data_IF_285397001035
#
_entry.id   IF_285397001035
#
_cell.length_a   1.000
_cell.length_b   1.000
_cell.length_c   1.000
_cell.angle_alpha   90.00
_cell.angle_beta   90.00
_cell.angle_gamma   90.00
#
_symmetry.space_group_name_H-M   'P 1'
#
loop_
_entity.id
_entity.type
_entity.pdbx_description
1 polymer ?
#
# COMPACT_ATOMS: atom_id res chain seq x y z
N UNK A 1 23.53 11.63 18.54
CA UNK A 1 22.22 11.46 18.64
C UNK A 1 21.55 11.01 17.21
N UNK A 2 21.34 10.09 16.85
CA UNK A 2 20.70 9.87 15.33
C UNK A 2 19.82 10.57 15.59
N UNK A 3 19.18 11.36 14.04
CA UNK A 3 17.90 11.91 14.49
C UNK A 3 16.62 10.81 14.44
N UNK A 4 15.90 10.90 14.58
CA UNK A 4 14.47 9.42 14.64
C UNK A 4 14.31 9.48 13.25
N UNK A 5 14.15 8.11 12.88
CA UNK A 5 13.50 8.06 11.17
C UNK A 5 11.96 8.02 11.36
N UNK A 6 11.71 8.83 9.89
CA UNK A 6 10.36 9.10 9.99
C UNK A 6 9.53 7.98 9.80
N UNK A 7 8.44 7.61 10.62
CA UNK A 7 7.52 6.35 10.75
C UNK A 7 6.58 6.86 10.01
N UNK A 8 5.84 6.00 9.12
CA UNK A 8 4.18 5.80 8.12
C UNK A 8 3.68 4.90 8.59
N UNK A 9 2.38 4.66 8.72
CA UNK A 9 1.42 3.85 9.01
C UNK A 9 0.47 3.77 7.29
N UNK A 10 0.82 3.05 6.87
CA UNK A 10 -0.06 2.33 5.76
C UNK A 10 -1.79 1.94 6.47
N UNK A 11 -2.61 2.48 5.37
CA UNK A 11 -4.24 1.80 5.37
C UNK A 11 -4.34 0.81 4.34
N UNK A 12 -5.12 0.45 4.11
CA UNK A 12 -5.71 -0.28 3.42
C UNK A 12 -5.84 0.49 1.48
N UNK A 13 -6.12 1.36 2.07
CA UNK A 13 -6.83 2.15 1.06
C UNK A 13 -5.20 3.15 -0.22
N UNK A 14 -4.38 3.41 1.09
CA UNK A 14 -3.19 3.93 0.18
C UNK A 14 -2.34 2.75 -0.17
N UNK A 15 -2.69 1.63 0.15
CA UNK A 15 -1.25 0.26 -0.47
C UNK A 15 -2.67 -0.21 -1.88
N UNK A 16 -4.13 -0.08 -1.67
CA UNK A 16 -5.10 -0.23 -2.94
C UNK A 16 -4.53 1.31 -4.15
N UNK A 17 -4.60 2.11 -3.45
CA UNK A 17 -3.78 3.19 -4.89
C UNK A 17 -2.63 3.21 -5.67
N UNK A 18 -1.87 2.67 -4.86
CA UNK A 18 -0.58 1.77 -5.12
C UNK A 18 -1.18 0.95 -6.16
N UNK A 19 -1.46 0.03 -6.14
CA UNK A 19 -1.57 -1.29 -6.95
C UNK A 19 -2.78 -0.81 -8.29
N UNK A 20 -3.73 -0.30 -8.18
CA UNK A 20 -4.77 0.37 -8.81
C UNK A 20 -4.70 1.30 -9.53
N UNK A 21 -3.02 2.29 -9.68
CA UNK A 21 -2.86 3.29 -10.26
C UNK A 21 -3.68 4.32 -10.04
N UNK A 22 -4.10 4.53 -9.03
CA UNK A 22 -4.90 5.58 -8.58
C UNK A 22 -4.18 6.98 -7.65
N UNK A 23 -4.92 7.74 -7.44
CA UNK A 23 -4.50 9.20 -7.10
C UNK A 23 -3.74 8.84 -5.68
N UNK A 24 -2.68 9.32 -5.49
CA UNK A 24 -1.99 9.21 -4.22
C UNK A 24 -1.03 7.70 -4.20
N UNK A 25 -1.20 6.92 -5.33
CA UNK A 25 -0.21 6.12 -5.30
C UNK A 25 1.17 6.13 -5.89
N UNK A 26 1.26 7.12 -6.65
CA UNK A 26 2.85 7.85 -6.67
C UNK A 26 3.50 8.22 -5.56
N UNK A 27 2.74 8.53 -4.61
CA UNK A 27 3.36 8.59 -2.87
C UNK A 27 3.52 7.55 -2.35
N UNK A 28 2.82 6.51 -2.22
CA UNK A 28 2.97 5.08 -1.54
C UNK A 28 4.26 4.60 -2.56
N UNK A 29 4.17 4.39 -3.75
CA UNK A 29 5.55 3.89 -4.48
C UNK A 29 6.90 4.45 -3.66
N UNK A 30 6.80 6.15 -3.45
CA UNK A 30 8.01 7.38 -2.96
C UNK A 30 8.15 6.92 -1.55
N UNK A 31 7.38 6.62 -0.71
CA UNK A 31 7.79 6.07 0.64
C UNK A 31 8.06 4.46 0.54
N UNK A 32 7.76 3.56 -0.40
CA UNK A 32 8.52 1.79 -0.13
C UNK A 32 9.75 2.46 -0.85
N UNK A 33 9.61 3.13 -1.89
CA UNK A 33 11.51 3.30 -2.35
C UNK A 33 12.58 3.75 -1.04
N UNK A 34 11.88 4.41 -0.75
CA UNK A 34 12.51 5.39 0.94
C UNK A 34 13.15 4.27 1.78
N UNK A 35 11.98 3.21 2.35
CA UNK A 35 11.86 2.37 2.99
C UNK A 35 12.80 1.34 2.52
N UNK A 36 13.03 0.84 1.16
CA UNK A 36 14.20 0.22 0.95
C UNK A 36 14.97 0.55 0.62
N UNK A 37 15.79 1.94 0.82
CA UNK A 37 17.07 2.78 1.07
C UNK A 37 17.23 2.87 2.80
N UNK A 38 16.30 2.55 3.85
CA UNK A 38 16.36 2.60 5.27
C UNK A 38 15.82 4.11 5.41
N UNK A 39 15.76 5.36 4.74
CA UNK A 39 15.45 6.49 4.84
C UNK A 39 14.02 6.53 5.64
N UNK A 40 13.34 6.08 5.76
CA UNK A 40 11.97 6.21 6.61
C UNK A 40 11.63 4.64 7.26
N UNK A 41 10.38 4.40 7.78
CA UNK A 41 9.92 3.04 8.96
C UNK A 41 8.34 3.34 7.66
N UNK A 42 7.84 2.28 6.99
CA UNK A 42 6.80 2.17 7.13
C UNK A 42 6.19 0.72 8.04
N UNK A 43 4.85 1.15 8.38
CA UNK A 43 4.19 0.32 9.13
C UNK A 43 2.58 0.16 8.32
N UNK A 44 2.26 -1.01 8.95
CA UNK A 44 1.15 -1.58 8.38
C UNK A 44 0.16 -2.59 9.54
N UNK A 45 -0.93 -2.57 9.99
CA UNK A 45 -1.65 -3.04 10.90
C UNK A 45 -1.91 -4.52 10.24
N UNK A 46 -1.90 -5.70 11.35
CA UNK A 46 -2.42 -7.16 9.75
C UNK A 46 -3.62 -7.22 9.89
N UNK A 47 -4.91 -6.10 10.41
CA UNK A 47 -6.19 -6.06 9.70
C UNK A 47 -6.17 -5.47 8.71
N UNK A 48 -5.57 -4.26 8.06
CA UNK A 48 -5.35 -3.44 7.34
C UNK A 48 -4.43 -4.51 5.99
N UNK A 49 -3.59 -5.48 6.45
CA UNK A 49 -3.20 -6.58 5.51
C UNK A 49 -4.54 -7.41 4.78
N UNK A 50 -4.80 -8.09 6.04
CA UNK A 50 -6.37 -8.52 5.89
C UNK A 50 -7.22 -7.92 4.57
N UNK A 51 -7.46 -6.43 5.02
CA UNK A 51 -8.29 -5.71 3.97
C UNK A 51 -8.00 -5.66 2.53
N UNK A 52 -6.56 -5.60 2.48
CA UNK A 52 -5.82 -5.53 1.26
C UNK A 52 -5.92 -6.64 0.62
N UNK A 53 -5.91 -7.61 1.18
CA UNK A 53 -6.24 -8.98 0.00
C UNK A 53 -7.27 -9.39 -0.20
N UNK A 54 -8.16 -9.56 0.99
CA UNK A 54 -9.47 -8.99 0.48
C UNK A 54 -10.22 -8.31 -0.80
N UNK A 55 -9.97 -6.85 -0.86
CA UNK A 55 -10.26 -5.95 -1.65
C UNK A 55 -9.30 -6.49 -2.98
N UNK A 56 -8.20 -6.65 -2.82
CA UNK A 56 -7.34 -7.47 -4.25
C UNK A 56 -7.81 -8.76 -4.98
N UNK A 57 -8.50 -9.48 -4.23
CA UNK A 57 -9.29 -10.81 -4.52
C UNK A 57 -11.20 -10.68 -5.19
N UNK A 58 -11.19 -9.03 -4.49
CA UNK A 58 -12.32 -9.05 -4.74
C UNK A 58 -12.13 -8.07 -6.01
N UNK A 59 -11.53 -7.20 -6.57
CA UNK A 59 -11.17 -6.40 -7.85
C UNK A 59 -10.55 -7.83 -8.54
N UNK A 60 -9.76 -9.00 -8.36
CA UNK A 60 -9.62 -9.34 -9.44
C UNK A 60 -10.79 -10.75 -9.98
N UNK A 61 -11.57 -10.91 -8.95
CA UNK A 61 -12.92 -11.72 -9.66
C UNK A 61 -13.86 -10.66 -10.25
N UNK A 62 -13.72 -9.50 -9.79
CA UNK A 62 -14.92 -8.73 -10.73
C UNK A 62 -13.94 -8.51 -12.39
N UNK A 63 -12.33 -8.38 -12.39
CA UNK A 63 -11.92 -8.30 -13.74
C UNK A 63 -12.64 -9.96 -14.72
N UNK A 64 -11.94 -11.06 -13.85
CA UNK A 64 -12.71 -12.20 -14.72
C UNK A 64 -14.02 -12.23 -14.85
N UNK A 65 -15.13 -11.58 -14.20
CA UNK A 65 -16.31 -11.63 -14.93
C UNK A 65 -16.38 -10.38 -16.27
N UNK A 66 -15.96 -9.26 -15.68
CA UNK A 66 -16.14 -7.80 -16.60
C UNK A 66 -15.50 -8.51 -18.50
N UNK A 67 -15.12 -9.96 -17.89
CA UNK A 67 -14.02 -10.77 -19.75
C UNK A 67 -15.16 -11.08 -19.71
N UNK A 68 -16.24 -11.82 -19.93
CA UNK A 68 -17.21 -12.56 -20.44
C UNK A 68 -18.58 -11.47 -21.10
#
# INVERSE_FOLDING_TARGET
>A
MAEPIATFVLDSFAVMAHFQAEFGGEKVLALLEQAGRDEVLLTMSLINVGESEREYFSFLAWLDSAMY
#
